data_IF_408768803556
#
_entry.id   IF_408768803556
#
_cell.length_a   1.000
_cell.length_b   1.000
_cell.length_c   1.000
_cell.angle_alpha   90.00
_cell.angle_beta   90.00
_cell.angle_gamma   90.00
#
_symmetry.space_group_name_H-M   'P 1'
#
loop_
_entity.id
_entity.type
_entity.pdbx_description
1 polymer ?
#
# COMPACT_ATOMS: atom_id res chain seq x y z
N UNK A 1 -11.75 32.07 4.01
CA UNK A 1 -11.67 30.65 4.85
C UNK A 1 -11.91 29.74 3.66
N UNK A 2 -11.38 29.63 2.70
CA UNK A 2 -12.08 28.64 1.33
C UNK A 2 -11.19 27.21 1.86
N UNK A 3 -12.20 26.63 2.46
CA UNK A 3 -11.81 25.50 2.39
C UNK A 3 -11.99 24.46 1.06
N UNK A 4 -10.85 24.71 0.76
CA UNK A 4 -10.66 23.80 -0.74
C UNK A 4 -11.50 22.08 -0.38
N UNK A 5 -12.80 21.63 -1.24
CA UNK A 5 -13.21 20.48 -0.35
C UNK A 5 -12.44 19.64 -1.47
N UNK A 6 -12.01 18.64 -0.91
CA UNK A 6 -10.87 17.60 -1.56
C UNK A 6 -12.22 17.13 -2.51
N UNK A 7 -11.68 17.14 -3.66
CA UNK A 7 -12.54 17.55 -4.94
C UNK A 7 -12.95 15.81 -5.55
N UNK A 8 -13.80 15.20 -6.03
CA UNK A 8 -14.76 13.88 -5.39
C UNK A 8 -13.77 12.79 -6.05
N UNK A 9 -13.43 13.40 -7.21
CA UNK A 9 -12.12 12.65 -7.99
C UNK A 9 -11.07 11.99 -7.64
N UNK A 10 -10.23 13.17 -6.74
CA UNK A 10 -9.54 12.42 -5.94
C UNK A 10 -9.70 11.52 -5.08
N UNK A 11 -10.93 11.30 -4.08
CA UNK A 11 -11.21 10.20 -3.85
C UNK A 11 -11.91 8.82 -4.36
N UNK A 12 -12.39 9.39 -5.56
CA UNK A 12 -12.52 8.15 -6.20
C UNK A 12 -11.14 7.08 -6.82
N UNK A 13 -10.40 7.34 -7.34
CA UNK A 13 -9.80 7.67 -7.84
C UNK A 13 -8.57 6.11 -6.69
N UNK A 14 -8.59 6.88 -5.50
CA UNK A 14 -8.32 6.01 -4.09
C UNK A 14 -8.91 4.52 -4.04
N UNK A 15 -10.49 4.96 -4.24
CA UNK A 15 -11.64 3.79 -3.72
C UNK A 15 -11.01 3.18 -5.17
N UNK A 16 -10.76 3.16 -6.40
CA UNK A 16 -10.60 2.13 -7.69
C UNK A 16 -9.30 1.83 -6.97
N UNK A 17 -8.47 2.11 -6.91
CA UNK A 17 -7.07 1.84 -7.13
C UNK A 17 -7.46 0.78 -5.37
N UNK A 18 -7.54 1.07 -4.19
CA UNK A 18 -8.02 0.09 -3.42
C UNK A 18 -8.48 -1.05 -3.57
N UNK A 19 -9.93 -1.44 -4.57
CA UNK A 19 -10.67 -2.71 -5.21
C UNK A 19 -9.90 -3.09 -6.46
N UNK A 20 -8.98 -2.44 -7.14
CA UNK A 20 -8.43 -3.07 -7.98
C UNK A 20 -6.70 -4.01 -7.47
N UNK A 21 -6.58 -3.23 -6.10
CA UNK A 21 -5.40 -4.59 -5.15
C UNK A 21 -6.07 -5.20 -4.61
N UNK A 22 -7.49 -5.08 -4.24
CA UNK A 22 -8.05 -5.83 -3.55
C UNK A 22 -8.25 -7.51 -4.37
N UNK A 23 -8.36 -7.03 -5.63
CA UNK A 23 -8.96 -8.11 -6.72
C UNK A 23 -8.09 -8.76 -7.36
N UNK A 24 -6.50 -7.47 -7.03
CA UNK A 24 -5.64 -8.45 -7.73
C UNK A 24 -5.18 -9.50 -6.67
N UNK A 25 -5.11 -9.38 -4.95
CA UNK A 25 -4.76 -10.00 -3.76
C UNK A 25 -5.36 -11.41 -3.99
N UNK A 26 -6.89 -11.33 -4.65
CA UNK A 26 -7.72 -12.68 -4.34
C UNK A 26 -7.48 -13.52 -5.58
N UNK A 27 -7.32 -12.80 -6.72
CA UNK A 27 -7.42 -13.49 -7.86
C UNK A 27 -5.87 -13.62 -9.19
N UNK A 28 -4.67 -12.87 -8.00
CA UNK A 28 -3.69 -13.00 -9.08
C UNK A 28 -2.80 -13.41 -7.54
N UNK A 29 -1.59 -14.07 -8.20
CA UNK A 29 -0.56 -14.19 -7.48
C UNK A 29 0.01 -13.13 -6.16
N UNK A 30 0.44 -13.11 -5.06
CA UNK A 30 1.02 -12.11 -4.30
C UNK A 30 2.47 -10.98 -4.83
N UNK A 31 3.22 -11.52 -6.07
CA UNK A 31 4.11 -11.06 -6.77
C UNK A 31 3.39 -9.79 -7.30
N UNK A 32 1.94 -10.10 -8.13
CA UNK A 32 1.44 -8.82 -8.75
C UNK A 32 0.66 -8.32 -7.59
N UNK A 33 0.19 -8.23 -6.89
CA UNK A 33 -0.10 -7.41 -5.61
C UNK A 33 0.84 -6.77 -4.74
N UNK A 34 1.72 -7.40 -4.86
CA UNK A 34 3.23 -6.14 -4.32
C UNK A 34 3.58 -5.38 -5.43
N UNK A 35 3.66 -5.34 -6.40
CA UNK A 35 3.83 -4.68 -7.60
C UNK A 35 3.42 -3.63 -7.63
N UNK A 36 1.97 -3.80 -7.46
CA UNK A 36 1.04 -2.83 -7.46
C UNK A 36 0.62 -2.15 -6.36
N UNK A 37 1.08 -2.89 -4.87
CA UNK A 37 1.40 -2.01 -3.68
C UNK A 37 2.38 -0.76 -3.75
N UNK A 38 3.58 -0.89 -4.39
CA UNK A 38 4.78 -0.32 -4.65
C UNK A 38 4.42 0.52 -5.59
N UNK A 39 3.68 0.31 -6.60
CA UNK A 39 3.06 1.57 -7.59
C UNK A 39 2.48 2.83 -6.60
N UNK A 40 1.56 2.15 -6.35
CA UNK A 40 -0.33 2.65 -5.29
C UNK A 40 0.95 3.95 -4.61
N UNK A 41 2.04 2.98 -3.17
CA UNK A 41 2.76 3.89 -2.50
C UNK A 41 3.74 5.10 -3.11
N UNK A 42 3.80 5.14 -4.54
CA UNK A 42 4.65 6.16 -5.09
C UNK A 42 3.51 7.22 -5.46
N UNK A 43 2.38 6.69 -6.27
CA UNK A 43 1.32 7.52 -6.78
C UNK A 43 0.56 8.11 -5.02
N UNK A 44 0.50 7.93 -4.26
CA UNK A 44 -0.63 7.96 -3.46
C UNK A 44 0.27 8.55 -2.07
N UNK A 45 0.11 10.10 -1.86
CA UNK A 45 0.93 10.85 -1.25
C UNK A 45 0.73 9.64 0.54
N UNK A 46 -0.53 9.52 1.17
CA UNK A 46 -0.72 8.97 2.35
C UNK A 46 -1.35 7.27 2.15
N UNK A 47 -1.04 6.47 1.64
CA UNK A 47 -1.04 5.35 1.25
C UNK A 47 -0.98 4.41 2.23
N UNK A 48 -1.75 4.62 3.73
CA UNK A 48 -1.55 3.60 4.99
C UNK A 48 -2.31 2.10 4.66
N UNK A 49 -3.34 2.87 3.39
CA UNK A 49 -3.97 0.92 2.72
C UNK A 49 -2.90 0.28 2.30
N UNK A 50 -1.69 0.06 2.04
CA UNK A 50 -0.58 -0.88 1.70
C UNK A 50 -0.50 -1.70 2.88
N UNK A 51 -0.26 -1.03 3.60
CA UNK A 51 -0.06 -1.72 5.42
C UNK A 51 -1.29 -2.82 6.01
N UNK A 52 -2.12 -2.35 5.73
CA UNK A 52 -3.44 -3.13 6.18
C UNK A 52 -3.90 -4.30 4.97
N UNK A 53 -3.21 -4.02 3.89
CA UNK A 53 -3.05 -5.04 2.38
C UNK A 53 -2.28 -5.65 2.89
N UNK A 54 -0.82 -5.69 3.02
CA UNK A 54 0.43 -6.59 3.29
C UNK A 54 -0.14 -7.18 4.27
N UNK A 55 -0.78 -6.89 5.60
CA UNK A 55 -1.29 -7.84 6.43
C UNK A 55 -2.22 -9.06 5.90
N UNK A 56 -3.36 -8.60 5.10
CA UNK A 56 -4.26 -8.96 4.70
C UNK A 56 -3.36 -10.34 3.51
N UNK A 57 -2.00 -10.00 2.83
CA UNK A 57 -1.71 -10.86 1.79
C UNK A 57 -1.12 -11.83 2.60
N UNK A 58 -0.24 -11.09 4.01
CA UNK A 58 0.27 -12.20 5.29
C UNK A 58 -0.63 -13.18 5.75
N UNK A 59 -1.77 -12.86 6.14
CA UNK A 59 -3.52 -13.56 6.53
C UNK A 59 -3.68 -14.46 5.23
N UNK A 60 -3.39 -14.19 3.98
CA UNK A 60 -3.89 -15.33 2.50
C UNK A 60 -2.96 -15.79 2.47
N UNK A 61 -1.66 -15.58 2.27
CA UNK A 61 -0.28 -16.57 1.91
C UNK A 61 0.58 -17.04 2.64
N UNK A 62 0.77 -16.48 4.12
CA UNK A 62 1.49 -16.73 4.88
C UNK A 62 1.48 -18.08 5.71
N UNK A 63 0.30 -19.07 5.06
CA UNK A 63 0.44 -20.03 5.54
C UNK A 63 1.28 -21.55 4.61
N UNK A 64 0.91 -21.10 2.38
CA UNK A 64 1.02 -21.58 2.04
C UNK A 64 2.52 -21.11 1.37
N UNK A 65 2.76 -19.50 0.88
CA UNK A 65 3.41 -19.06 0.48
C UNK A 65 4.94 -19.09 0.32
N UNK A 66 5.78 -20.38 1.05
CA UNK A 66 6.82 -19.76 1.61
C UNK A 66 7.43 -20.00 3.05
N UNK A 67 7.88 -20.44 3.78
CA UNK A 67 8.14 -20.30 5.25
C UNK A 67 9.54 -19.30 4.69
N UNK A 68 9.44 -18.48 4.33
CA UNK A 68 10.81 -17.35 4.51
C UNK A 68 11.32 -17.55 5.80
N UNK A 69 12.37 -18.69 6.41
CA UNK A 69 12.92 -18.65 7.49
C UNK A 69 12.02 -18.54 8.76
N UNK A 70 10.62 -18.76 8.92
CA UNK A 70 9.95 -18.97 9.56
C UNK A 70 8.99 -17.75 10.01
N UNK A 71 8.89 -16.89 9.22
CA UNK A 71 9.01 -15.22 9.14
C UNK A 71 7.06 -14.94 8.38
N UNK A 72 6.55 -15.31 9.50
CA UNK A 72 4.93 -14.84 8.83
C UNK A 72 4.42 -13.72 8.41
N UNK A 73 5.64 -12.54 8.74
CA UNK A 73 4.74 -11.33 8.59
C UNK A 73 5.93 -10.53 7.52
N UNK A 74 5.94 -10.80 6.65
CA UNK A 74 7.30 -10.64 6.18
C UNK A 74 6.66 -9.56 4.74
N UNK A 75 5.26 -9.73 4.19
CA UNK A 75 4.62 -8.54 3.46
C UNK A 75 4.42 -7.16 4.18
N UNK A 76 3.71 -7.59 5.82
CA UNK A 76 3.55 -6.65 6.60
C UNK A 76 4.58 -5.68 6.90
N UNK A 77 5.59 -6.47 6.62
CA UNK A 77 7.13 -5.80 7.16
C UNK A 77 7.45 -4.73 5.97
N UNK A 78 7.22 -5.42 5.03
CA UNK A 78 7.11 -4.49 3.56
C UNK A 78 6.42 -3.64 3.22
N UNK A 79 5.25 -3.80 3.88
CA UNK A 79 4.24 -2.45 3.67
C UNK A 79 4.32 -1.34 4.67
N UNK A 80 4.97 -1.88 5.82
CA UNK A 80 5.36 -0.93 6.86
C UNK A 80 6.30 0.32 6.23
N UNK A 81 7.65 -0.85 5.59
CA UNK A 81 8.85 0.17 5.06
C UNK A 81 8.25 0.75 3.99
N UNK A 82 7.48 0.39 2.97
CA UNK A 82 6.85 1.38 1.58
C UNK A 82 6.31 2.45 2.47
N UNK A 83 5.32 2.54 3.34
CA UNK A 83 4.23 3.45 4.04
C UNK A 83 5.70 4.45 4.63
N UNK A 84 6.48 4.07 5.69
CA UNK A 84 7.26 4.57 6.31
C UNK A 84 8.13 5.57 5.49
N UNK A 85 8.81 4.74 4.39
CA UNK A 85 10.10 5.36 3.39
C UNK A 85 8.97 6.98 2.56
N UNK A 86 7.69 6.28 2.46
CA UNK A 86 7.21 7.34 1.60
C UNK A 86 7.00 8.51 2.38
N UNK A 87 6.63 8.27 3.72
CA UNK A 87 6.34 9.19 4.70
C UNK A 87 7.52 10.40 4.87
N UNK A 88 8.68 9.65 5.18
CA UNK A 88 10.12 10.14 4.76
C UNK A 88 10.66 11.16 3.39
N UNK A 89 10.57 10.50 2.32
CA UNK A 89 10.30 11.19 1.24
C UNK A 89 9.87 12.69 1.40
N UNK A 90 8.44 12.15 1.79
CA UNK A 90 7.26 13.71 1.67
C UNK A 90 7.77 14.60 2.87
N UNK A 91 8.39 14.05 3.97
CA UNK A 91 8.99 15.08 5.25
C UNK A 91 10.26 16.09 4.74
N UNK A 92 11.04 15.40 3.75
CA UNK A 92 12.03 16.03 2.96
C UNK A 92 11.64 16.82 1.76
N UNK A 93 10.58 16.68 1.10
CA UNK A 93 9.92 17.46 0.18
C UNK A 93 9.23 19.07 0.75
N UNK A 94 8.26 18.28 1.71
CA UNK A 94 7.80 19.99 2.76
C UNK A 94 8.89 20.97 3.18
N UNK A 95 10.32 20.69 3.52
CA UNK A 95 11.11 21.10 4.19
C UNK A 95 11.83 22.34 3.22
N UNK A 96 11.64 22.13 2.15
CA UNK A 96 12.37 23.10 0.83
C UNK A 96 11.11 23.73 0.03
N UNK A 97 10.36 24.11 0.87
CA UNK A 97 9.18 25.21 0.05
C UNK A 97 8.11 25.63 1.76
#
# INVERSE_FOLDING_TARGET
MHTEDPSPFKFYKRLVADFALLFSALFFPWWITLILIIIGAFFFENFYEAFFLGLFLDALYGTEAINFYGFRLFFATIGLFLVFFSSLLKKKVRFFS
#
